data_IF_172130396330
#
_entry.id   IF_172130396330
#
_cell.length_a   1.000
_cell.length_b   1.000
_cell.length_c   1.000
_cell.angle_alpha   90.00
_cell.angle_beta   90.00
_cell.angle_gamma   90.00
#
_symmetry.space_group_name_H-M   'P 1'
#
loop_
_entity.id
_entity.type
_entity.pdbx_description
1 polymer ?
#
# COMPACT_ATOMS: atom_id res chain seq x y z
N UNK A 1 -42.53 9.40 -1.79
CA UNK A 1 -41.62 8.15 -2.13
C UNK A 1 -40.62 8.53 -1.60
N UNK A 2 -40.49 7.03 -1.18
CA UNK A 2 -39.03 6.25 -0.53
C UNK A 2 -37.90 7.09 -0.59
N UNK A 3 -37.20 8.11 0.25
CA UNK A 3 -35.84 8.68 -0.14
C UNK A 3 -35.14 7.75 -0.33
N UNK A 4 -34.24 7.85 -1.59
CA UNK A 4 -33.33 6.73 -2.17
C UNK A 4 -31.65 7.51 -1.60
N UNK A 5 -31.15 6.48 -0.92
CA UNK A 5 -29.50 6.92 -1.05
C UNK A 5 -28.64 6.12 -2.11
N UNK A 6 -27.43 6.51 -2.01
CA UNK A 6 -26.42 5.43 -2.77
C UNK A 6 -26.14 4.94 -1.89
N UNK A 7 -25.50 3.69 -2.10
CA UNK A 7 -24.59 2.68 -1.30
C UNK A 7 -23.45 3.16 -0.52
N UNK A 8 -22.98 3.08 0.46
CA UNK A 8 -22.10 3.83 1.26
C UNK A 8 -20.81 3.73 0.88
N UNK A 9 -20.54 2.39 0.38
CA UNK A 9 -19.42 1.70 -0.71
C UNK A 9 -18.99 2.96 -2.02
N UNK A 10 -19.81 2.93 -2.45
CA UNK A 10 -19.85 4.13 -4.04
C UNK A 10 -19.65 5.42 -3.19
N UNK A 11 -20.25 5.72 -2.85
CA UNK A 11 -19.46 7.31 -1.94
C UNK A 11 -18.49 7.58 -1.49
N UNK A 12 -18.03 6.10 -0.43
CA UNK A 12 -16.50 6.20 -0.03
C UNK A 12 -15.49 6.14 -1.47
N UNK A 13 -15.78 5.83 -2.45
CA UNK A 13 -15.20 5.12 -3.72
C UNK A 13 -15.32 6.90 -4.50
N UNK A 14 -15.99 7.46 -4.64
CA UNK A 14 -16.08 8.84 -5.12
C UNK A 14 -15.64 9.96 -4.39
N UNK A 15 -15.30 9.72 -3.17
CA UNK A 15 -14.71 10.52 -2.14
C UNK A 15 -13.15 10.14 -2.01
N UNK A 16 -13.08 8.84 -2.24
CA UNK A 16 -11.24 9.10 -2.38
C UNK A 16 -11.08 9.52 -3.65
N UNK A 17 -11.72 9.20 -5.27
CA UNK A 17 -11.13 10.00 -6.40
C UNK A 17 -11.32 10.99 -6.74
N UNK A 18 -12.26 11.70 -6.08
CA UNK A 18 -12.52 13.46 -5.49
C UNK A 18 -11.12 13.63 -4.77
N UNK A 19 -11.33 13.42 -3.85
CA UNK A 19 -9.94 13.48 -3.08
C UNK A 19 -8.41 13.54 -4.06
N UNK A 20 -8.45 12.55 -4.85
CA UNK A 20 -6.94 12.23 -5.42
C UNK A 20 -6.91 13.12 -6.93
N UNK A 21 -8.24 12.49 -7.17
CA UNK A 21 -8.21 13.60 -8.65
C UNK A 21 -9.22 15.08 -8.98
N UNK A 22 -8.82 15.35 -8.29
CA UNK A 22 -9.60 17.16 -7.70
C UNK A 22 -10.02 17.68 -8.98
N UNK A 23 -9.53 17.90 -9.85
CA UNK A 23 -9.60 18.12 -11.23
C UNK A 23 -10.21 17.30 -12.75
N UNK A 24 -10.52 16.20 -11.97
CA UNK A 24 -10.40 15.47 -13.42
C UNK A 24 -12.12 15.69 -13.71
N UNK A 25 -12.36 15.93 -14.80
CA UNK A 25 -13.99 15.63 -15.53
C UNK A 25 -14.69 14.98 -14.77
N UNK A 26 -16.13 15.37 -14.88
CA UNK A 26 -17.09 14.81 -14.16
C UNK A 26 -18.54 14.71 -14.93
N UNK A 27 -18.00 15.08 -16.46
CA UNK A 27 -18.76 14.49 -17.70
C UNK A 27 -19.94 13.96 -18.03
N UNK A 28 -19.71 12.85 -17.21
CA UNK A 28 -20.18 11.14 -17.34
C UNK A 28 -20.26 10.89 -16.01
N UNK A 29 -20.45 11.46 -15.02
CA UNK A 29 -20.95 10.91 -13.81
C UNK A 29 -22.32 10.74 -13.34
N UNK A 30 -22.58 9.27 -13.13
CA UNK A 30 -23.70 8.96 -13.03
C UNK A 30 -24.13 8.37 -11.72
N UNK A 31 -25.31 8.39 -11.02
CA UNK A 31 -25.50 7.94 -9.84
C UNK A 31 -26.93 7.47 -9.73
N UNK A 32 -28.40 8.15 -9.69
CA UNK A 32 -29.35 7.31 -9.62
C UNK A 32 -29.95 7.69 -11.22
N UNK A 33 -30.88 6.32 -12.08
CA UNK A 33 -30.75 6.81 -13.40
C UNK A 33 -32.13 7.73 -13.43
N UNK A 34 -32.50 8.57 -14.18
CA UNK A 34 -33.58 9.23 -14.76
C UNK A 34 -34.95 8.64 -14.94
N UNK A 35 -35.84 9.19 -14.77
CA UNK A 35 -37.27 8.75 -15.14
C UNK A 35 -37.37 7.82 -16.29
N UNK A 36 -36.54 8.01 -17.35
CA UNK A 36 -36.99 7.11 -18.29
C UNK A 36 -36.16 5.71 -18.19
N UNK A 37 -34.74 6.13 -17.01
CA UNK A 37 -34.19 4.54 -16.83
C UNK A 37 -34.72 4.02 -15.73
N UNK A 38 -36.00 4.56 -15.09
CA UNK A 38 -36.71 3.80 -13.99
C UNK A 38 -37.30 3.22 -14.55
N UNK A 39 -37.59 2.72 -15.55
CA UNK A 39 -38.56 1.66 -16.03
C UNK A 39 -37.60 0.65 -16.45
N UNK A 40 -36.66 -0.18 -16.66
CA UNK A 40 -35.92 -0.94 -16.41
C UNK A 40 -34.86 -1.45 -15.27
N UNK A 41 -35.03 -2.66 -15.35
CA UNK A 41 -33.67 -2.90 -14.51
C UNK A 41 -32.55 -2.96 -14.53
N UNK A 42 -32.38 -1.93 -13.30
CA UNK A 42 -30.93 -1.54 -13.84
C UNK A 42 -30.12 -1.07 -12.06
N UNK A 43 -29.28 -1.23 -11.62
CA UNK A 43 -28.30 -1.08 -10.48
C UNK A 43 -28.36 0.59 -10.22
N UNK A 44 -28.48 1.51 -11.38
CA UNK A 44 -28.82 2.87 -10.89
C UNK A 44 -30.04 3.15 -10.50
N UNK A 45 -31.30 2.19 -10.41
CA UNK A 45 -32.24 2.36 -9.57
C UNK A 45 -31.98 1.92 -8.83
N UNK A 46 -32.83 2.61 -7.10
CA UNK A 46 -33.05 2.43 -5.60
C UNK A 46 -33.55 0.68 -5.71
N UNK A 47 -33.22 0.22 -5.32
CA UNK A 47 -33.42 -1.12 -4.68
C UNK A 47 -34.41 -1.29 -3.91
N UNK A 48 -35.04 -2.78 -3.34
CA UNK A 48 -36.09 -2.58 -2.51
C UNK A 48 -36.36 -1.71 -1.21
N UNK A 49 -34.82 -0.91 -0.41
CA UNK A 49 -34.92 -0.60 0.58
C UNK A 49 -34.01 0.77 0.25
N UNK A 50 -34.15 1.03 -0.81
CA UNK A 50 -34.12 2.67 -1.61
C UNK A 50 -32.79 2.86 -1.62
N UNK A 51 -31.93 1.64 -1.69
CA UNK A 51 -30.36 1.62 -1.94
C UNK A 51 -29.79 1.85 -3.56
N UNK A 52 -29.51 3.22 -4.20
CA UNK A 52 -28.81 2.83 -5.47
C UNK A 52 -27.56 1.77 -5.40
N UNK A 53 -27.46 1.35 -6.73
CA UNK A 53 -25.82 0.09 -6.21
C UNK A 53 -24.93 0.26 -7.41
N UNK A 54 -25.03 1.20 -8.05
CA UNK A 54 -24.41 1.25 -9.36
C UNK A 54 -23.62 3.29 -9.36
N UNK A 55 -23.04 3.22 -9.96
CA UNK A 55 -22.09 4.80 -10.29
C UNK A 55 -21.24 4.34 -11.14
N UNK A 56 -21.28 5.99 -11.90
CA UNK A 56 -20.30 5.88 -13.26
C UNK A 56 -19.25 6.62 -12.97
N UNK A 57 -18.16 6.44 -13.31
CA UNK A 57 -16.83 7.72 -13.07
C UNK A 57 -16.75 7.83 -14.67
N UNK A 58 -16.34 9.07 -14.44
CA UNK A 58 -16.09 9.67 -16.37
C UNK A 58 -14.37 8.86 -16.52
N UNK A 59 -14.42 8.62 -17.65
CA UNK A 59 -12.84 8.32 -18.17
C UNK A 59 -12.39 10.21 -18.61
N UNK A 60 -11.70 10.69 -18.02
CA UNK A 60 -10.31 11.62 -17.98
C UNK A 60 -9.43 11.55 -18.61
N UNK A 61 -8.51 10.32 -19.86
CA UNK A 61 -7.48 10.22 -19.46
C UNK A 61 -5.98 11.10 -19.02
N UNK A 62 -6.19 11.85 -19.35
CA UNK A 62 -5.04 12.99 -18.98
C UNK A 62 -5.06 13.56 -17.35
N UNK A 63 -6.00 12.75 -16.19
CA UNK A 63 -6.46 13.37 -15.29
C UNK A 63 -6.38 12.01 -14.55
N UNK A 64 -7.81 11.49 -14.72
CA UNK A 64 -8.60 10.33 -14.34
C UNK A 64 -9.07 9.13 -15.30
N UNK A 65 -7.91 8.09 -15.40
CA UNK A 65 -7.84 7.18 -16.70
C UNK A 65 -8.67 6.03 -15.62
N UNK A 66 -10.03 6.24 -16.04
CA UNK A 66 -11.28 5.35 -15.92
C UNK A 66 -11.15 3.88 -15.92
N UNK A 67 -10.21 3.34 -17.45
CA UNK A 67 -10.43 1.97 -17.75
C UNK A 67 -9.02 1.79 -16.97
N UNK A 68 -8.18 2.16 -16.86
CA UNK A 68 -6.94 1.79 -16.06
C UNK A 68 -7.19 1.78 -14.16
N UNK A 69 -8.38 2.76 -14.12
CA UNK A 69 -9.02 2.26 -12.54
C UNK A 69 -9.71 0.87 -12.53
N UNK A 70 -10.36 0.90 -14.01
CA UNK A 70 -11.52 -0.46 -13.75
C UNK A 70 -10.56 -1.90 -13.93
N UNK A 71 -9.48 -1.34 -14.54
CA UNK A 71 -8.65 -2.97 -14.20
C UNK A 71 -7.90 -2.86 -13.43
N UNK A 72 -7.75 -2.05 -12.24
CA UNK A 72 -7.38 -2.14 -11.12
C UNK A 72 -7.77 -2.61 -9.80
N UNK A 73 -9.11 -2.00 -10.38
CA UNK A 73 -10.61 -2.29 -9.79
C UNK A 73 -11.03 -3.71 -9.38
N UNK A 74 -11.06 -4.49 -10.60
CA UNK A 74 -11.12 -5.95 -11.02
C UNK A 74 -9.58 -6.83 -10.44
N UNK A 75 -8.55 -6.50 -10.69
CA UNK A 75 -7.63 -6.98 -10.22
C UNK A 75 -7.10 -7.20 -8.74
N UNK A 76 -8.19 -6.17 -7.61
CA UNK A 76 -8.46 -6.67 -6.62
C UNK A 76 -8.96 -7.05 -5.83
N UNK A 77 -9.83 -7.68 -6.96
CA UNK A 77 -10.98 -8.70 -6.35
C UNK A 77 -11.82 -8.22 -4.93
N UNK A 78 -12.22 -6.93 -4.84
CA UNK A 78 -12.99 -6.40 -3.66
C UNK A 78 -14.45 -7.18 -3.65
N UNK A 79 -14.56 -8.13 -2.44
CA UNK A 79 -15.83 -8.69 -2.08
C UNK A 79 -17.14 -7.51 -2.45
N UNK A 80 -17.07 -6.55 -2.34
CA UNK A 80 -17.72 -5.67 -2.86
C UNK A 80 -18.90 -5.48 -4.29
N UNK A 81 -17.96 -6.07 -5.01
CA UNK A 81 -17.57 -5.49 -6.64
C UNK A 81 -18.73 -7.13 -7.15
N UNK A 82 -19.98 -6.38 -7.20
CA UNK A 82 -21.00 -7.11 -8.13
C UNK A 82 -20.27 -7.39 -9.77
N UNK A 83 -20.30 -6.44 -10.32
CA UNK A 83 -19.45 -6.51 -11.41
C UNK A 83 -19.48 -4.74 -12.15
N UNK A 84 -18.32 -5.04 -12.70
CA UNK A 84 -17.61 -3.50 -13.58
C UNK A 84 -17.81 -3.55 -15.23
N UNK A 85 -18.16 -2.33 -15.78
CA UNK A 85 -18.32 -2.60 -17.29
C UNK A 85 -17.07 -1.12 -17.51
N UNK A 86 -16.60 -1.16 -18.53
CA UNK A 86 -15.45 -0.42 -19.46
C UNK A 86 -15.17 -1.52 -20.58
N UNK A 87 -14.94 -0.04 -21.57
CA UNK A 87 -14.80 -0.28 -22.63
C UNK A 87 -15.15 -1.79 -23.56
N UNK A 88 -16.14 -1.03 -23.61
CA UNK A 88 -16.65 -2.88 -24.16
C UNK A 88 -16.39 -4.06 -23.48
N UNK A 89 -15.98 -3.89 -22.48
CA UNK A 89 -15.75 -5.30 -21.48
C UNK A 89 -16.57 -5.10 -20.16
N UNK A 90 -16.84 -6.56 -19.64
CA UNK A 90 -17.69 -6.75 -18.53
C UNK A 90 -16.89 -7.41 -17.29
N UNK A 91 -16.75 -7.20 -16.01
CA UNK A 91 -16.23 -8.07 -15.35
C UNK A 91 -17.71 -8.65 -14.37
N UNK A 92 -17.96 -9.87 -13.88
CA UNK A 92 -19.09 -10.23 -13.22
C UNK A 92 -18.66 -10.84 -11.72
N UNK A 93 -18.46 -10.36 -10.60
CA UNK A 93 -17.99 -11.35 -9.51
C UNK A 93 -16.68 -11.39 -8.92
N UNK A 94 -16.14 -10.52 -9.76
CA UNK A 94 -14.59 -10.23 -9.98
C UNK A 94 -13.89 -11.19 -10.80
N UNK A 95 -14.71 -11.74 -11.83
CA UNK A 95 -14.45 -12.57 -12.58
C UNK A 95 -13.40 -12.23 -14.33
N UNK A 96 -13.00 -12.80 -14.81
CA UNK A 96 -12.16 -12.52 -15.97
C UNK A 96 -13.05 -11.46 -16.50
N UNK A 97 -12.39 -10.75 -17.69
CA UNK A 97 -12.82 -9.55 -18.35
C UNK A 97 -13.11 -10.73 -19.55
N UNK A 98 -14.72 -10.70 -19.98
CA UNK A 98 -15.47 -10.81 -21.12
C UNK A 98 -15.92 -9.66 -21.73
N UNK A 99 -16.01 -10.18 -23.59
CA UNK A 99 -16.80 -8.95 -23.91
C UNK A 99 -18.24 -8.39 -23.73
N UNK A 100 -18.63 -7.33 -23.72
CA UNK A 100 -19.82 -6.59 -22.72
C UNK A 100 -20.74 -5.97 -24.67
N UNK A 101 -22.17 -7.17 -24.61
CA UNK A 101 -22.99 -7.00 -25.74
C UNK A 101 -24.01 -5.72 -25.37
N UNK A 102 -24.09 -5.05 -24.26
CA UNK A 102 -25.02 -3.83 -23.87
C UNK A 102 -24.56 -2.95 -25.10
N UNK A 103 -25.67 -2.36 -25.51
CA UNK A 103 -25.73 -0.87 -26.35
C UNK A 103 -24.93 0.21 -26.12
N UNK A 104 -24.72 0.15 -24.57
CA UNK A 104 -23.52 1.13 -24.23
C UNK A 104 -22.12 0.74 -24.12
N UNK A 105 -21.26 1.41 -24.80
CA UNK A 105 -19.77 0.19 -24.54
C UNK A 105 -19.17 0.81 -23.59
N UNK A 106 -19.37 2.07 -22.49
CA UNK A 106 -18.99 2.58 -21.71
C UNK A 106 -17.43 3.11 -22.49
N UNK A 107 -17.10 3.92 -23.06
CA UNK A 107 -16.05 4.22 -23.62
C UNK A 107 -15.79 5.92 -23.24
N UNK A 108 -16.51 6.74 -21.99
CA UNK A 108 -16.98 7.81 -21.63
C UNK A 108 -16.98 7.67 -19.99
N UNK A 109 -17.08 6.38 -20.08
CA UNK A 109 -16.89 6.22 -18.32
C UNK A 109 -16.55 4.77 -17.93
N UNK A 110 -16.37 4.64 -16.64
CA UNK A 110 -16.65 2.66 -16.19
C UNK A 110 -17.82 2.97 -15.44
N UNK A 111 -18.83 2.05 -15.22
CA UNK A 111 -19.56 1.40 -14.57
C UNK A 111 -19.03 0.52 -13.21
N UNK A 112 -19.45 0.89 -12.45
CA UNK A 112 -19.35 -0.13 -10.91
C UNK A 112 -20.30 0.00 -10.73
N UNK A 113 -20.70 -1.29 -9.77
CA UNK A 113 -21.91 -1.91 -9.58
C UNK A 113 -21.33 -2.90 -8.17
N UNK A 114 -22.30 -2.27 -7.24
CA UNK A 114 -21.65 -3.08 -5.83
C UNK A 114 -22.89 -4.43 -5.22
N UNK A 115 -22.73 -5.30 -4.68
CA UNK A 115 -23.42 -6.17 -4.29
C UNK A 115 -24.67 -5.82 -3.19
N UNK A 116 -25.80 -6.41 -3.28
CA UNK A 116 -26.66 -5.84 -2.17
C UNK A 116 -26.61 -6.17 -0.62
N UNK A 117 -27.36 -5.14 0.34
CA UNK A 117 -26.91 -5.84 1.76
C UNK A 117 -26.03 -4.49 2.49
N UNK A 118 -25.36 -5.11 3.90
CA UNK A 118 -24.60 -4.66 4.97
C UNK A 118 -23.40 -4.48 3.90
N UNK A 119 -22.74 -5.54 3.05
CA UNK A 119 -21.39 -5.78 2.63
C UNK A 119 -21.12 -4.98 1.44
N UNK A 120 -22.23 -4.62 0.42
CA UNK A 120 -22.25 -3.37 -0.42
C UNK A 120 -22.29 -1.98 0.24
N UNK A 121 -22.30 -1.65 1.23
CA UNK A 121 -22.80 -0.49 2.10
C UNK A 121 -21.54 -0.27 3.02
N UNK A 122 -20.16 -1.44 2.59
CA UNK A 122 -19.05 -1.51 3.41
C UNK A 122 -17.99 -0.19 2.94
N UNK A 123 -18.00 0.63 4.13
CA UNK A 123 -17.13 2.10 4.02
C UNK A 123 -15.66 1.92 4.23
N UNK A 124 -14.86 0.90 4.46
CA UNK A 124 -13.36 0.64 3.99
C UNK A 124 -12.74 1.36 3.04
N UNK A 125 -12.09 1.61 2.63
CA UNK A 125 -11.06 2.22 1.56
C UNK A 125 -10.70 1.43 0.50
N UNK A 126 -11.28 1.82 -0.73
CA UNK A 126 -11.51 1.08 -1.95
C UNK A 126 -9.90 0.77 -2.32
N UNK A 127 -9.01 -0.12 -2.73
CA UNK A 127 -7.49 -0.35 -2.75
C UNK A 127 -7.31 -0.20 -3.92
N UNK A 128 -8.62 -0.08 -5.01
CA UNK A 128 -8.56 0.91 -6.13
C UNK A 128 -8.03 2.01 -6.16
N UNK A 129 -8.65 3.16 -5.62
CA UNK A 129 -8.02 4.43 -4.96
C UNK A 129 -7.63 5.07 -4.47
N UNK A 130 -6.26 5.23 -4.53
CA UNK A 130 -5.31 6.10 -3.25
C UNK A 130 -5.56 6.84 -2.50
N UNK A 131 -5.65 6.95 -1.25
CA UNK A 131 -5.96 7.86 0.12
C UNK A 131 -4.74 8.36 -0.01
N UNK A 132 -5.26 10.28 0.57
CA UNK A 132 -4.59 11.02 0.92
C UNK A 132 -3.24 10.68 1.80
N UNK A 133 -2.08 10.80 1.47
CA UNK A 133 -1.31 10.58 2.06
C UNK A 133 -0.50 9.38 1.73
N UNK A 134 -1.59 8.36 0.41
CA UNK A 134 -0.55 7.98 -0.89
C UNK A 134 -0.22 8.58 -1.52
N UNK A 135 0.72 9.21 -1.73
CA UNK A 135 1.12 9.81 -2.86
C UNK A 135 0.84 8.62 -4.43
N UNK A 136 0.43 9.16 -5.75
CA UNK A 136 0.83 8.05 -6.40
C UNK A 136 2.68 8.05 -6.86
N UNK A 137 2.51 6.43 -7.03
CA UNK A 137 3.78 6.12 -6.44
C UNK A 137 4.85 7.00 -7.57
N UNK A 138 5.32 8.48 -7.30
CA UNK A 138 6.42 8.89 -8.23
C UNK A 138 7.20 7.90 -8.69
N UNK A 139 7.35 8.25 -10.20
CA UNK A 139 8.03 7.25 -10.69
C UNK A 139 9.40 7.47 -11.45
N UNK A 140 10.62 7.09 -11.26
CA UNK A 140 11.78 7.47 -11.68
C UNK A 140 12.78 6.80 -12.49
N UNK A 141 13.47 7.09 -13.18
CA UNK A 141 14.46 6.07 -14.46
C UNK A 141 15.28 5.50 -12.77
N UNK A 142 15.34 3.82 -12.75
CA UNK A 142 15.93 3.50 -11.56
C UNK A 142 17.62 3.40 -11.93
N UNK A 143 17.82 3.75 -13.65
CA UNK A 143 19.13 4.37 -13.96
C UNK A 143 19.53 5.51 -14.41
N UNK A 144 20.43 5.71 -14.50
CA UNK A 144 20.94 6.91 -15.71
C UNK A 144 21.88 6.36 -16.30
N UNK A 145 21.59 6.21 -17.69
CA UNK A 145 22.50 6.01 -18.90
C UNK A 145 22.19 5.17 -19.66
N UNK A 146 22.46 4.97 -20.77
CA UNK A 146 22.20 4.27 -22.31
C UNK A 146 21.82 3.28 -22.36
N UNK A 147 19.73 3.21 -22.89
CA UNK A 147 19.17 2.05 -23.11
C UNK A 147 20.00 1.13 -24.41
N UNK A 148 20.17 -0.04 -23.92
CA UNK A 148 21.05 -1.25 -24.75
C UNK A 148 20.16 -2.04 -25.13
N UNK A 149 19.07 -2.79 -24.57
CA UNK A 149 18.27 -3.69 -24.86
C UNK A 149 16.80 -3.52 -24.39
N UNK A 150 15.65 -3.79 -25.06
CA UNK A 150 14.79 -4.17 -25.11
C UNK A 150 14.00 -5.08 -24.59
N UNK A 151 12.64 -5.12 -24.31
CA UNK A 151 11.99 -6.54 -23.42
C UNK A 151 11.46 -7.11 -24.50
N UNK A 152 12.04 -8.86 -24.77
CA UNK A 152 11.25 -9.51 -25.78
C UNK A 152 12.50 -9.77 -26.60
N UNK A 153 11.97 -9.95 -27.50
CA UNK A 153 13.36 -10.97 -29.19
C UNK A 153 13.79 -9.24 -29.41
N UNK A 154 14.68 -8.73 -28.83
CA UNK A 154 14.76 -7.34 -29.89
C UNK A 154 16.58 -7.33 -29.21
N UNK A 155 17.48 -6.53 -30.13
CA UNK A 155 18.93 -6.72 -30.42
C UNK A 155 19.77 -8.15 -29.99
N UNK A 156 19.53 -9.22 -30.58
CA UNK A 156 19.71 -10.75 -31.02
C UNK A 156 19.69 -11.50 -29.75
N UNK A 157 19.39 -10.89 -28.29
CA UNK A 157 18.53 -12.30 -28.01
C UNK A 157 16.90 -12.68 -28.18
N UNK A 158 16.63 -13.68 -27.51
CA UNK A 158 15.25 -14.43 -28.06
C UNK A 158 14.84 -14.18 -25.89
N UNK A 159 13.30 -13.56 -26.15
CA UNK A 159 13.04 -13.69 -24.27
C UNK A 159 13.35 -12.97 -23.61
N UNK A 160 13.70 -11.47 -24.15
CA UNK A 160 14.48 -11.17 -22.71
C UNK A 160 13.37 -10.34 -21.72
N UNK A 161 13.50 -11.19 -20.90
CA UNK A 161 12.43 -10.26 -20.01
C UNK A 161 12.18 -9.37 -19.07
N UNK A 162 13.19 -8.43 -19.63
CA UNK A 162 12.86 -6.57 -18.85
C UNK A 162 13.73 -6.38 -19.75
N UNK A 163 14.55 -4.69 -19.45
CA UNK A 163 15.05 -3.91 -20.13
C UNK A 163 16.58 -3.61 -19.45
N UNK A 164 17.74 -3.66 -20.56
CA UNK A 164 19.01 -3.38 -19.80
C UNK A 164 19.34 -1.99 -19.96
N UNK A 165 20.01 -1.25 -18.86
CA UNK A 165 20.59 0.15 -18.94
C UNK A 165 21.56 0.19 -18.89
N UNK A 166 22.95 0.23 -20.00
CA UNK A 166 23.90 0.07 -19.71
C UNK A 166 24.46 1.51 -18.91
N UNK A 167 25.51 1.94 -18.10
CA UNK A 167 26.45 3.05 -17.53
C UNK A 167 26.63 3.94 -18.72
N UNK A 168 26.71 5.46 -18.41
CA UNK A 168 26.55 6.21 -19.16
C UNK A 168 28.07 6.15 -19.95
N UNK A 169 29.50 5.58 -19.40
CA UNK A 169 30.54 5.09 -19.99
C UNK A 169 30.70 3.57 -20.12
N UNK A 170 30.97 2.86 -20.96
CA UNK A 170 31.45 1.51 -20.86
C UNK A 170 31.95 0.89 -19.87
N UNK A 171 31.78 -0.20 -19.24
CA UNK A 171 32.71 -1.03 -18.20
C UNK A 171 32.57 -0.11 -16.42
N UNK A 172 31.48 0.73 -16.96
CA UNK A 172 31.88 1.10 -15.23
C UNK A 172 30.89 0.41 -14.73
N UNK A 173 31.02 0.60 -13.22
CA UNK A 173 30.27 -0.38 -12.13
C UNK A 173 30.12 0.76 -10.80
N UNK A 174 29.17 0.28 -9.96
CA UNK A 174 29.43 1.37 -9.17
C UNK A 174 28.19 2.37 -8.57
N UNK A 175 28.34 2.55 -10.21
CA UNK A 175 26.83 3.73 -10.40
C UNK A 175 25.31 3.45 -9.41
N UNK A 176 24.44 4.67 -9.09
CA UNK A 176 23.06 4.57 -7.88
C UNK A 176 22.15 4.01 -9.52
N UNK A 177 21.95 3.25 -8.39
CA UNK A 177 20.46 2.02 -9.17
C UNK A 177 19.34 2.61 -7.99
N UNK A 178 18.11 3.22 -8.37
CA UNK A 178 17.06 3.56 -7.66
C UNK A 178 15.89 3.09 -8.21
N UNK A 179 15.53 3.03 -6.57
CA UNK A 179 13.53 2.55 -7.00
C UNK A 179 13.07 3.38 -7.61
N UNK A 180 12.45 2.23 -8.38
CA UNK A 180 11.41 3.17 -9.53
C UNK A 180 10.32 3.43 -8.82
N UNK A 181 9.62 2.23 -8.16
CA UNK A 181 8.40 3.16 -7.65
C UNK A 181 8.56 2.52 -6.34
N UNK A 182 7.86 3.01 -4.95
CA UNK A 182 7.91 3.03 -3.87
C UNK A 182 7.35 1.39 -3.43
N UNK A 183 7.92 1.08 -2.66
CA UNK A 183 7.33 -0.70 -2.30
C UNK A 183 8.17 -0.86 -1.05
N UNK A 184 7.98 -2.24 -0.83
CA UNK A 184 8.96 -3.33 0.04
C UNK A 184 9.89 -4.22 -0.27
N UNK A 185 10.93 -4.07 -0.27
CA UNK A 185 11.82 -5.24 -0.34
C UNK A 185 11.63 -6.24 0.33
N UNK A 186 11.14 -7.42 -0.94
CA UNK A 186 10.71 -8.45 -0.51
C UNK A 186 11.96 -9.59 -0.43
N UNK A 187 12.90 -9.32 -1.29
CA UNK A 187 14.55 -10.14 -1.51
C UNK A 187 15.42 -9.09 -1.91
N UNK A 188 16.93 -9.52 -1.33
CA UNK A 188 18.13 -9.35 -1.87
C UNK A 188 18.66 -10.43 -1.86
N UNK A 189 20.04 -10.34 -2.57
CA UNK A 189 20.80 -11.35 -3.41
C UNK A 189 21.99 -10.91 -3.52
N UNK A 190 23.69 -11.25 -2.82
CA UNK A 190 24.39 -10.88 -2.52
C UNK A 190 25.37 -12.28 -3.06
N UNK A 191 26.68 -12.12 -3.13
CA UNK A 191 27.89 -13.14 -3.05
C UNK A 191 27.71 -13.55 -4.69
N UNK A 192 27.00 -13.09 -5.90
CA UNK A 192 26.83 -14.21 -6.63
C UNK A 192 28.27 -13.72 -7.61
N UNK A 193 28.56 -14.63 -7.53
CA UNK A 193 30.01 -14.20 -8.61
C UNK A 193 29.57 -13.78 -10.36
N UNK A 194 30.97 -13.29 -10.99
CA UNK A 194 30.46 -12.80 -12.05
C UNK A 194 30.49 -14.69 -13.16
N UNK A 195 29.55 -14.77 -14.61
CA UNK A 195 29.59 -15.76 -14.78
C UNK A 195 28.41 -17.23 -14.34
N UNK A 196 28.02 -16.88 -13.07
CA UNK A 196 26.88 -17.66 -12.81
C UNK A 196 25.84 -17.44 -13.31
N UNK A 197 25.42 -18.53 -13.78
CA UNK A 197 23.75 -18.76 -14.42
C UNK A 197 22.82 -19.33 -13.30
N UNK A 198 23.02 -19.74 -12.03
CA UNK A 198 22.10 -20.09 -11.10
C UNK A 198 21.75 -19.11 -10.23
N UNK A 199 20.37 -18.45 -10.79
CA UNK A 199 19.95 -16.81 -10.38
C UNK A 199 19.54 -17.38 -8.67
N UNK A 200 19.24 -16.72 -8.29
CA UNK A 200 18.39 -16.35 -6.99
C UNK A 200 16.64 -16.36 -6.78
N UNK A 201 16.26 -15.85 -7.63
CA UNK A 201 14.90 -15.99 -7.99
C UNK A 201 14.28 -16.70 -9.65
N UNK A 202 14.91 -15.81 -10.32
CA UNK A 202 14.75 -15.71 -12.10
C UNK A 202 15.85 -16.43 -12.89
N UNK A 203 16.19 -17.55 -12.82
CA UNK A 203 17.17 -18.42 -13.21
C UNK A 203 18.42 -18.02 -14.77
N UNK A 204 19.35 -17.63 -14.64
CA UNK A 204 19.99 -17.20 -15.98
C UNK A 204 19.79 -15.83 -16.19
N UNK A 205 18.83 -14.81 -15.50
CA UNK A 205 18.17 -13.79 -15.74
C UNK A 205 18.76 -12.83 -14.64
N UNK A 206 19.55 -13.50 -13.57
CA UNK A 206 20.01 -12.13 -12.65
C UNK A 206 21.57 -12.66 -12.04
N UNK A 207 21.77 -11.70 -11.40
CA UNK A 207 22.81 -11.95 -10.17
C UNK A 207 22.84 -11.89 -9.09
N UNK A 208 23.58 -10.71 -8.42
CA UNK A 208 22.92 -10.01 -7.31
C UNK A 208 21.99 -9.03 -7.96
N UNK A 209 21.18 -8.46 -6.67
CA UNK A 209 19.86 -7.58 -6.88
C UNK A 209 19.28 -7.49 -5.87
N UNK A 210 18.09 -6.82 -6.27
CA UNK A 210 17.23 -6.16 -5.25
C UNK A 210 15.87 -6.48 -5.68
N UNK A 211 14.45 -7.29 -5.06
CA UNK A 211 13.46 -7.48 -6.00
C UNK A 211 12.46 -6.58 -5.00
N UNK A 212 11.62 -5.75 -5.04
CA UNK A 212 10.99 -4.94 -4.10
C UNK A 212 9.26 -5.41 -4.54
N UNK A 213 8.30 -5.77 -3.90
CA UNK A 213 6.81 -5.61 -4.23
C UNK A 213 6.16 -3.86 -3.99
N UNK A 214 5.60 -3.99 -4.68
CA UNK A 214 4.62 -2.63 -5.13
C UNK A 214 3.63 -2.35 -4.25
N UNK A 215 2.57 -1.76 -3.96
CA UNK A 215 1.72 -1.61 -3.27
C UNK A 215 0.27 -2.21 -3.65
N UNK A 216 0.63 -2.17 -5.08
CA UNK A 216 -0.73 -2.90 -6.07
C UNK A 216 -0.34 -4.47 -6.41
N UNK A 217 0.55 -4.96 -5.83
CA UNK A 217 0.92 -6.96 -5.19
C UNK A 217 1.79 -6.76 -6.96
N UNK A 218 2.45 -5.86 -7.78
CA UNK A 218 3.30 -5.87 -8.62
C UNK A 218 5.24 -6.15 -7.75
N UNK A 219 5.74 -6.31 -9.19
CA UNK A 219 7.24 -6.20 -8.67
C UNK A 219 8.02 -5.66 -9.75
N UNK A 220 9.32 -4.85 -8.95
CA UNK A 220 9.95 -4.43 -9.54
C UNK A 220 11.54 -5.28 -9.77
N UNK A 221 12.07 -5.90 -10.48
CA UNK A 221 13.28 -6.53 -10.14
C UNK A 221 14.52 -5.90 -10.85
N UNK A 222 15.47 -6.04 -9.96
CA UNK A 222 16.80 -4.88 -10.28
C UNK A 222 17.68 -5.80 -9.52
N UNK A 223 18.24 -6.16 -11.34
CA UNK A 223 19.35 -7.61 -11.07
C UNK A 223 20.83 -6.77 -12.06
N UNK A 224 21.92 -7.49 -10.88
CA UNK A 224 23.47 -7.21 -11.61
C UNK A 224 23.70 -6.15 -10.45
N UNK A 225 23.16 -5.93 -9.31
CA UNK A 225 23.04 -5.08 -8.59
C UNK A 225 23.66 -5.37 -7.11
N UNK A 226 24.30 -4.84 -6.74
CA UNK A 226 25.12 -4.78 -5.46
C UNK A 226 24.08 -3.88 -4.69
N UNK A 227 23.10 -4.91 -3.43
CA UNK A 227 22.17 -3.99 -2.54
C UNK A 227 22.83 -3.10 -1.62
N UNK A 228 22.26 -2.18 -1.14
CA UNK A 228 22.41 -1.64 -0.07
C UNK A 228 21.02 -1.36 0.88
N UNK A 229 20.08 -2.34 0.69
CA UNK A 229 18.97 -2.21 1.12
C UNK A 229 18.69 -4.25 2.18
N UNK A 230 17.84 -4.32 2.37
CA UNK A 230 17.84 -5.66 2.99
C UNK A 230 15.97 -5.42 2.91
N UNK A 231 15.43 -7.04 2.70
CA UNK A 231 14.37 -8.07 2.77
C UNK A 231 13.64 -6.79 4.02
N UNK A 232 12.19 -7.14 4.14
CA UNK A 232 11.35 -5.96 4.76
C UNK A 232 11.51 -4.77 4.90
N UNK A 233 12.43 -3.97 4.23
CA UNK A 233 12.65 -2.58 4.17
C UNK A 233 11.54 -2.13 3.17
N UNK A 234 11.08 -1.10 3.74
CA UNK A 234 9.89 0.09 2.80
C UNK A 234 11.27 1.32 2.31
N UNK A 235 10.89 1.17 0.63
CA UNK A 235 11.30 2.32 0.17
C UNK A 235 10.72 3.46 -1.02
N UNK A 236 11.02 4.41 -1.02
CA UNK A 236 10.09 5.14 -1.58
C UNK A 236 10.63 5.06 -3.27
N UNK A 237 10.30 5.96 -3.99
CA UNK A 237 10.70 5.81 -5.44
C UNK A 237 11.82 6.81 -6.05
N UNK A 238 12.57 6.69 -6.42
CA UNK A 238 14.23 7.49 -6.36
C UNK A 238 14.88 7.15 -5.36
N UNK A 239 15.09 6.48 -4.29
CA UNK A 239 15.59 6.19 -3.17
C UNK A 239 16.93 5.15 -3.51
N UNK A 240 17.80 5.51 -3.40
CA UNK A 240 19.35 4.54 -4.22
C UNK A 240 18.43 3.11 -3.26
N UNK A 241 18.89 1.84 -4.07
CA UNK A 241 18.58 0.68 -3.19
C UNK A 241 19.96 -0.42 -3.44
N UNK A 242 20.51 0.63 -4.22
CA UNK A 242 22.11 -0.65 -4.57
C UNK A 242 22.77 0.33 -5.69
N UNK A 243 24.18 -0.57 -5.97
CA UNK A 243 24.89 -0.04 -7.34
C UNK A 243 24.91 -1.12 -8.21
N UNK A 244 25.11 -1.33 -10.05
CA UNK A 244 25.54 -1.86 -10.52
C UNK A 244 26.84 -2.33 -10.60
N UNK A 245 26.91 -3.58 -11.13
CA UNK A 245 28.11 -4.61 -10.66
C UNK A 245 28.20 -5.73 -11.71
N UNK A 246 28.88 -6.44 -11.82
CA UNK A 246 29.65 -7.50 -12.06
C UNK A 246 29.35 -8.79 -12.05
N UNK A 247 28.03 -9.19 -11.34
CA UNK A 247 27.46 -10.34 -10.97
C UNK A 247 26.96 -10.74 -12.13
N UNK A 248 26.93 -12.95 -11.27
CA UNK A 248 25.78 -13.16 -12.14
C UNK A 248 26.13 -13.46 -14.03
N UNK A 249 25.16 -13.88 -14.55
CA UNK A 249 25.32 -13.88 -16.53
C UNK A 249 25.05 -12.68 -17.14
N UNK A 250 26.60 -11.97 -17.16
CA UNK A 250 26.19 -10.83 -17.84
C UNK A 250 27.46 -10.30 -18.62
N UNK A 251 27.40 -9.61 -19.91
CA UNK A 251 28.42 -9.50 -20.65
C UNK A 251 29.14 -8.60 -20.53
N UNK A 252 28.65 -7.46 -19.91
CA UNK A 252 29.25 -5.99 -19.28
C UNK A 252 28.33 -5.94 -18.24
N UNK A 253 29.03 -4.64 -17.88
CA UNK A 253 28.21 -3.63 -16.88
C UNK A 253 27.06 -3.15 -16.76
N UNK A 254 25.70 -3.18 -16.48
CA UNK A 254 24.53 -3.19 -16.70
C UNK A 254 23.50 -3.20 -15.66
N UNK A 255 22.29 -2.15 -15.99
CA UNK A 255 20.96 -3.01 -14.78
C UNK A 255 19.82 -3.48 -16.10
N UNK A 256 19.90 -4.65 -15.40
CA UNK A 256 18.63 -5.69 -15.99
C UNK A 256 17.33 -5.29 -14.93
N UNK A 257 16.59 -4.83 -15.75
CA UNK A 257 15.30 -3.98 -14.80
C UNK A 257 14.27 -5.03 -15.73
N UNK A 258 13.64 -5.34 -14.34
CA UNK A 258 12.32 -6.32 -15.04
C UNK A 258 11.26 -5.70 -14.02
N UNK A 259 9.69 -6.40 -14.71
CA UNK A 259 8.46 -5.61 -14.10
C UNK A 259 7.50 -7.05 -13.51
N UNK A 260 6.83 -7.43 -12.99
CA UNK A 260 6.45 -8.40 -13.18
C UNK A 260 4.72 -8.26 -12.35
N UNK A 261 4.22 -8.86 -13.22
CA UNK A 261 2.18 -8.63 -12.73
C UNK A 261 1.82 -9.67 -10.95
N UNK A 262 2.74 -10.42 -11.00
CA UNK A 262 2.48 -11.29 -9.47
C UNK A 262 4.17 -11.18 -8.94
N UNK A 263 4.22 -10.25 -7.58
CA UNK A 263 5.62 -10.51 -7.35
C UNK A 263 6.26 -11.94 -6.68
N UNK A 264 5.78 -13.02 -6.68
CA UNK A 264 5.94 -14.20 -6.12
C UNK A 264 6.03 -15.16 -7.96
N UNK A 265 5.90 -14.70 -8.88
CA UNK A 265 5.83 -15.08 -10.32
C UNK A 265 6.86 -14.61 -11.23
N UNK A 266 8.07 -15.11 -11.32
CA UNK A 266 9.33 -14.35 -12.18
C UNK A 266 8.75 -14.53 -13.62
N UNK A 267 7.50 -15.54 -13.98
CA UNK A 267 6.94 -15.45 -15.43
C UNK A 267 6.22 -14.87 -15.51
N UNK A 268 5.66 -13.89 -14.71
CA UNK A 268 4.59 -13.12 -15.25
C UNK A 268 5.23 -11.68 -15.59
N UNK A 269 6.38 -11.65 -15.47
CA UNK A 269 7.02 -10.12 -16.56
C UNK A 269 6.47 -9.93 -17.11
N UNK A 270 6.54 -8.43 -17.91
CA UNK A 270 5.93 -7.72 -19.11
C UNK A 270 7.10 -6.69 -19.21
N UNK A 271 6.43 -5.60 -20.24
CA UNK A 271 7.42 -5.17 -20.63
C UNK A 271 7.49 -3.84 -19.56
N UNK A 272 9.03 -3.47 -19.36
CA UNK A 272 8.73 -2.69 -18.23
C UNK A 272 8.38 -1.24 -18.71
N UNK A 273 8.63 -0.96 -19.96
CA UNK A 273 8.77 0.07 -21.02
C UNK A 273 7.36 0.54 -21.12
N UNK A 274 6.11 0.10 -20.47
CA UNK A 274 5.28 0.53 -20.14
C UNK A 274 4.90 1.52 -19.31
N UNK A 275 5.50 0.99 -18.19
CA UNK A 275 5.35 2.25 -17.03
C UNK A 275 6.66 3.42 -17.18
N UNK A 276 7.58 3.49 -18.27
CA UNK A 276 7.97 4.43 -18.50
C UNK A 276 7.84 5.24 -19.73
N UNK A 277 6.49 4.82 -20.04
CA UNK A 277 5.56 5.61 -21.35
C UNK A 277 4.23 6.39 -20.25
N UNK A 278 3.86 5.32 -19.23
CA UNK A 278 2.81 5.56 -18.50
C UNK A 278 2.95 7.14 -17.89
N UNK A 279 4.54 7.34 -16.89
CA UNK A 279 4.76 8.27 -16.47
C UNK A 279 5.92 9.18 -16.97
N UNK A 280 5.98 9.32 -18.28
CA UNK A 280 6.53 10.44 -19.01
C UNK A 280 7.65 10.25 -18.82
N UNK A 281 8.76 9.12 -18.41
CA UNK A 281 9.84 9.00 -18.34
C UNK A 281 10.58 8.02 -19.35
N UNK A 282 11.56 9.03 -19.67
CA UNK A 282 12.69 8.40 -20.80
C UNK A 282 13.44 7.64 -20.27
N UNK A 283 13.62 6.03 -20.83
CA UNK A 283 14.72 5.29 -20.25
C UNK A 283 15.93 5.61 -20.05
N UNK A 284 16.76 5.37 -18.76
CA UNK A 284 18.10 6.03 -19.10
C UNK A 284 17.85 7.20 -17.98
N UNK A 285 17.25 8.45 -18.05
CA UNK A 285 17.48 9.62 -17.83
C UNK A 285 17.62 9.56 -16.25
N UNK A 286 18.69 10.97 -16.42
CA UNK A 286 18.34 11.67 -15.22
C UNK A 286 16.92 11.66 -14.37
N UNK A 287 16.91 11.85 -12.67
CA UNK A 287 15.50 12.04 -12.15
C UNK A 287 15.47 13.51 -12.01
N UNK A 288 14.42 13.72 -13.09
CA UNK A 288 14.26 15.52 -12.90
C UNK A 288 13.98 16.22 -11.63
N UNK A 289 15.07 17.19 -11.40
CA UNK A 289 15.20 18.06 -10.13
C UNK A 289 15.18 17.91 -9.00
N UNK A 290 15.95 17.18 -8.55
CA UNK A 290 16.38 16.92 -7.03
C UNK A 290 17.76 17.45 -6.78
N UNK A 291 18.23 18.71 -6.45
CA UNK A 291 19.78 18.88 -6.87
C UNK A 291 20.03 18.40 -5.60
N UNK A 292 20.52 18.10 -5.05
CA UNK A 292 20.92 17.26 -3.79
C UNK A 292 22.92 16.47 -4.47
N UNK A 293 23.79 18.06 -3.89
CA UNK A 293 24.98 16.97 -4.09
C UNK A 293 25.41 15.93 -3.08
N UNK A 294 26.55 15.35 -4.16
CA UNK A 294 27.40 14.23 -3.02
C UNK A 294 27.87 14.75 -1.60
N UNK A 295 26.10 13.53 -1.24
CA UNK A 295 26.54 13.65 0.12
C UNK A 295 27.58 13.14 0.92
N UNK A 296 28.84 14.05 1.36
CA UNK A 296 29.82 13.43 1.99
C UNK A 296 29.44 12.99 2.99
N UNK A 297 30.08 11.79 3.49
CA UNK A 297 29.19 10.54 4.70
C UNK A 297 29.46 11.76 5.93
N UNK A 298 28.21 11.95 6.26
CA UNK A 298 28.23 12.87 7.94
C UNK A 298 28.86 11.90 9.02
N UNK A 299 30.08 12.78 9.73
CA UNK A 299 30.77 12.69 11.00
C UNK A 299 29.70 12.44 11.84
N UNK A 300 29.55 11.18 12.57
CA UNK A 300 28.98 10.84 13.19
C UNK A 300 28.22 11.95 14.76
N UNK A 301 27.35 12.29 15.00
CA UNK A 301 27.38 13.45 15.94
C UNK A 301 27.32 12.66 17.43
N UNK A 302 28.30 13.64 18.59
CA UNK A 302 28.03 12.91 19.38
C UNK A 302 27.01 13.65 20.30
N UNK A 303 26.44 12.68 20.84
CA UNK A 303 25.20 12.58 21.70
C UNK A 303 25.23 13.81 22.59
N UNK A 304 23.91 14.58 22.81
CA UNK A 304 23.73 15.85 23.30
C UNK A 304 22.72 15.37 24.31
N UNK A 305 23.20 15.37 25.83
CA UNK A 305 22.10 14.24 26.99
C UNK A 305 21.24 15.24 27.18
N UNK A 306 19.34 14.68 26.96
CA UNK A 306 17.96 15.17 26.60
C UNK A 306 17.67 15.50 28.05
N UNK A 307 17.51 16.67 28.63
CA UNK A 307 16.89 17.56 29.56
C UNK A 307 15.17 16.59 29.49
N UNK A 308 14.68 16.18 30.69
CA UNK A 308 13.50 15.51 30.53
C UNK A 308 11.77 16.15 30.19
N UNK A 309 11.73 16.38 29.02
CA UNK A 309 10.20 16.84 28.43
C UNK A 309 9.17 15.87 29.52
N UNK A 310 8.18 16.96 29.81
CA UNK A 310 7.06 16.65 30.80
C UNK A 310 6.83 15.38 30.54
N UNK A 311 6.16 14.21 31.22
CA UNK A 311 5.96 12.96 31.29
C UNK A 311 4.32 12.60 31.46
N UNK A 312 3.76 11.81 30.98
CA UNK A 312 2.40 11.39 31.45
C UNK A 312 2.27 11.65 32.48
N UNK A 313 1.20 12.16 33.39
CA UNK A 313 0.28 12.89 32.81
C UNK A 313 0.10 14.07 31.99
N UNK A 314 1.23 14.78 32.53
CA UNK A 314 1.52 16.58 32.49
C UNK A 314 1.49 16.43 31.15
N UNK A 315 1.79 15.70 30.12
CA UNK A 315 2.11 15.66 28.36
C UNK A 315 1.28 14.35 27.78
N UNK A 316 0.74 14.82 26.69
CA UNK A 316 0.47 13.59 25.37
C UNK A 316 1.41 12.31 25.39
N UNK A 317 0.98 11.31 25.35
CA UNK A 317 2.15 10.30 24.50
C UNK A 317 2.02 10.07 23.35
N UNK A 318 3.43 10.45 22.82
CA UNK A 318 3.30 10.51 21.29
C UNK A 318 3.28 8.86 20.77
N UNK A 319 3.23 8.69 19.16
CA UNK A 319 3.37 7.85 18.35
C UNK A 319 4.32 6.51 18.70
N UNK A 320 5.43 7.60 19.11
CA UNK A 320 6.25 6.67 19.27
C UNK A 320 6.99 6.37 20.63
N UNK A 321 5.73 6.64 21.64
CA UNK A 321 5.64 6.33 22.89
C UNK A 321 6.55 4.88 23.50
N UNK A 322 7.37 4.88 24.03
CA UNK A 322 8.14 3.43 24.46
C UNK A 322 7.11 2.30 25.15
N UNK A 323 7.58 1.29 25.47
CA UNK A 323 6.46 0.47 26.03
C UNK A 323 6.70 0.54 27.56
N UNK A 324 7.56 1.38 27.78
CA UNK A 324 8.06 1.76 29.39
C UNK A 324 6.98 2.61 29.72
N UNK A 325 7.20 3.92 28.19
CA UNK A 325 6.54 5.42 28.42
C UNK A 325 4.79 5.02 28.98
N UNK A 326 4.29 3.88 27.98
CA UNK A 326 2.92 3.22 27.91
C UNK A 326 2.45 2.26 29.29
N UNK A 327 3.06 2.02 29.53
CA UNK A 327 3.03 1.16 31.13
C UNK A 327 2.95 2.02 32.38
N UNK A 328 3.84 2.83 32.32
CA UNK A 328 3.88 3.82 33.24
C UNK A 328 2.56 5.24 33.19
N UNK A 329 2.22 4.93 32.07
CA UNK A 329 0.78 5.83 31.61
C UNK A 329 -0.44 5.05 32.37
N UNK A 330 -0.13 3.72 31.54
CA UNK A 330 -0.88 2.90 32.51
C UNK A 330 -0.82 2.59 33.95
N UNK A 331 -0.01 2.64 34.52
CA UNK A 331 -0.20 2.08 35.85
C UNK A 331 -0.27 3.98 36.84
N UNK A 332 -0.05 5.26 36.50
CA UNK A 332 -0.38 6.42 36.78
C UNK A 332 -2.34 6.22 36.89
N UNK A 333 -2.85 5.88 35.61
CA UNK A 333 -4.08 5.92 34.99
C UNK A 333 -4.92 4.92 36.57
N UNK A 334 -4.26 3.72 36.53
CA UNK A 334 -4.80 2.84 37.19
C UNK A 334 -5.31 3.42 38.59
N UNK A 335 -3.87 4.01 39.15
CA UNK A 335 -3.79 3.80 40.79
C UNK A 335 -4.95 5.55 41.11
N UNK A 336 -5.21 6.14 39.63
CA UNK A 336 -6.01 7.07 39.99
C UNK A 336 -7.76 6.21 39.64
N UNK A 337 -8.09 5.19 39.19
CA UNK A 337 -8.49 4.72 38.96
C UNK A 337 -9.41 3.85 40.05
N UNK A 338 -8.06 3.33 41.03
CA UNK A 338 -8.90 3.17 42.53
C UNK A 338 -8.20 1.67 42.59
N UNK A 339 -7.11 1.46 41.55
CA UNK A 339 -6.70 0.30 41.32
C UNK A 339 -5.16 -0.32 41.98
N UNK A 340 -4.86 -0.78 43.24
CA UNK A 340 -3.94 -0.62 44.04
C UNK A 340 -3.12 -1.78 44.56
N UNK A 341 -2.99 -2.96 43.33
CA UNK A 341 -2.47 -3.72 43.38
C UNK A 341 -1.09 -3.82 43.26
N UNK A 342 -0.30 -4.74 43.74
CA UNK A 342 1.36 -4.75 43.87
C UNK A 342 2.54 -5.02 42.51
N UNK A 343 1.65 -4.96 41.28
CA UNK A 343 2.49 -4.99 39.98
C UNK A 343 1.34 -4.25 38.78
N UNK A 344 2.46 -3.35 38.30
CA UNK A 344 1.36 -2.32 36.85
C UNK A 344 0.54 -3.71 36.20
N UNK A 345 0.96 -4.96 36.14
CA UNK A 345 0.06 -5.82 35.52
C UNK A 345 -1.09 -6.01 35.77
N UNK A 346 -1.18 -6.70 37.38
CA UNK A 346 -2.08 -6.93 38.17
C UNK A 346 -3.16 -5.74 38.16
N UNK A 347 -2.73 -4.55 38.17
CA UNK A 347 -3.59 -3.75 38.14
C UNK A 347 -4.49 -3.32 36.95
N UNK A 348 -4.00 -3.98 35.60
CA UNK A 348 -4.54 -3.81 34.36
C UNK A 348 -5.58 -5.05 34.06
N UNK A 349 -4.51 -6.03 34.50
CA UNK A 349 -5.66 -7.56 34.47
C UNK A 349 -6.81 -7.25 35.40
N UNK A 350 -7.07 -6.48 36.76
CA UNK A 350 -8.23 -6.36 37.86
C UNK A 350 -9.37 -5.76 36.53
N UNK A 351 -8.50 -4.30 36.48
CA UNK A 351 -9.29 -3.14 35.70
C UNK A 351 -10.02 -3.66 34.28
N UNK A 352 -9.24 -4.66 33.55
CA UNK A 352 -9.77 -5.75 32.31
C UNK A 352 -10.40 -6.42 32.69
N UNK A 353 -10.78 -6.95 34.15
CA UNK A 353 -11.59 -7.66 34.83
C UNK A 353 -12.75 -7.52 34.99
N UNK A 354 -12.45 -5.64 35.08
CA UNK A 354 -13.88 -5.18 35.95
C UNK A 354 -14.51 -4.50 34.66
N UNK A 355 -13.77 -4.58 33.67
CA UNK A 355 -14.47 -4.77 32.32
C UNK A 355 -15.29 -5.62 31.56
N UNK A 356 -15.43 -6.88 32.50
CA UNK A 356 -15.32 -7.83 31.59
C UNK A 356 -15.07 -8.71 30.56
N UNK A 357 -14.06 -7.93 29.98
CA UNK A 357 -13.10 -8.99 28.85
C UNK A 357 -11.82 -9.62 29.27
N UNK A 358 -11.69 -9.61 30.63
CA UNK A 358 -10.72 -10.43 31.23
C UNK A 358 -11.24 -11.47 32.42
N UNK A 359 -11.01 -13.00 31.66
CA UNK A 359 -11.08 -14.01 32.43
C UNK A 359 -10.19 -14.86 32.66
N UNK A 360 -8.86 -14.32 32.74
CA UNK A 360 -7.82 -15.51 33.48
C UNK A 360 -7.58 -14.76 35.01
N UNK A 361 -6.35 -15.34 35.36
CA UNK A 361 -5.71 -15.33 37.03
C UNK A 361 -5.25 -13.80 36.69
N UNK A 362 -5.11 -12.80 38.36
CA UNK A 362 -4.31 -11.73 38.49
C UNK A 362 -2.91 -12.37 39.04
N UNK A 363 -2.29 -12.96 37.76
CA UNK A 363 -1.01 -13.22 38.15
C UNK A 363 0.12 -12.66 38.21
N UNK A 364 0.04 -11.57 37.50
CA UNK A 364 0.60 -10.01 36.92
C UNK A 364 1.60 -10.80 35.91
N UNK A 365 1.27 -11.64 34.98
CA UNK A 365 1.95 -12.45 33.91
C UNK A 365 1.15 -11.39 32.83
N UNK A 366 2.26 -11.43 31.83
CA UNK A 366 1.84 -10.07 30.88
C UNK A 366 1.38 -11.46 29.54
N UNK A 367 0.56 -11.88 29.47
CA UNK A 367 0.61 -13.12 28.40
C UNK A 367 -0.98 -12.58 27.34
N UNK A 368 -1.25 -13.92 26.57
CA UNK A 368 -2.00 -13.62 25.55
C UNK A 368 -3.67 -13.31 25.38
N UNK A 369 -4.06 -14.30 26.51
CA UNK A 369 -5.13 -13.26 27.31
C UNK A 369 -5.85 -11.70 28.06
N UNK A 370 -4.59 -11.50 28.53
CA UNK A 370 -4.61 -10.27 28.77
C UNK A 370 -4.49 -9.53 27.68
N UNK A 371 -3.62 -9.61 26.28
CA UNK A 371 -3.67 -8.85 25.44
C UNK A 371 -4.93 -8.98 24.49
N UNK A 372 -5.16 -10.10 24.75
CA UNK A 372 -6.92 -10.52 23.81
C UNK A 372 -8.02 -9.54 24.55
N UNK A 373 -7.57 -9.50 25.87
CA UNK A 373 -8.88 -8.92 27.03
C UNK A 373 -8.51 -6.90 26.59
N UNK A 374 -7.42 -6.90 26.28
CA UNK A 374 -6.75 -5.27 25.85
C UNK A 374 -7.56 -4.79 24.90
N UNK A 375 -7.58 -5.70 23.82
CA UNK A 375 -8.17 -5.53 22.32
C UNK A 375 -9.76 -6.03 22.07
N UNK A 376 -9.66 -6.33 22.93
CA UNK A 376 -12.01 -6.35 22.81
C UNK A 376 -12.10 -5.50 23.71
N UNK A 377 -11.52 -4.69 25.11
CA UNK A 377 -12.05 -3.61 25.72
C UNK A 377 -11.97 -2.30 25.04
N UNK A 378 -10.49 -2.49 24.22
CA UNK A 378 -10.27 -0.91 23.52
C UNK A 378 -11.12 -1.03 22.52
N UNK A 379 -11.43 -2.31 21.44
CA UNK A 379 -12.76 -2.44 20.52
C UNK A 379 -13.99 -1.96 20.75
N UNK A 380 -14.18 -2.35 22.12
CA UNK A 380 -15.58 -1.92 22.79
C UNK A 380 -16.14 -0.62 22.83
N UNK A 381 -14.93 0.01 22.67
CA UNK A 381 -14.54 2.04 23.02
C UNK A 381 -14.52 2.51 22.14
N UNK A 382 -14.29 2.21 20.76
CA UNK A 382 -13.51 2.39 19.23
C UNK A 382 -12.66 2.99 19.59
N UNK A 383 -11.47 2.10 20.15
CA UNK A 383 -10.11 2.69 19.92
C UNK A 383 -9.71 1.94 19.15
N UNK A 384 -10.02 0.34 19.02
CA UNK A 384 -8.99 -0.44 18.32
C UNK A 384 -9.97 -0.72 17.48
N UNK A 385 -9.57 -1.08 15.97
CA UNK A 385 -10.31 -1.61 14.97
C UNK A 385 -9.61 -2.62 14.10
N UNK A 386 -9.08 -3.32 14.98
CA UNK A 386 -7.77 -4.52 14.52
C UNK A 386 -8.35 -5.65 14.82
N UNK A 387 -8.31 -6.57 14.40
CA UNK A 387 -8.71 -8.41 14.94
C UNK A 387 -7.92 -8.38 16.15
N UNK A 388 -8.96 -9.08 17.14
CA UNK A 388 -8.90 -9.57 18.44
C UNK A 388 -7.96 -10.76 18.68
N UNK A 389 -6.89 -10.85 18.13
CA UNK A 389 -6.19 -11.70 17.96
C UNK A 389 -4.83 -12.47 19.14
N UNK A 390 -5.47 -11.34 20.10
CA UNK A 390 -4.12 -12.03 21.32
C UNK A 390 -3.20 -11.43 21.15
N UNK A 391 -2.29 -11.07 20.28
CA UNK A 391 -0.92 -10.39 19.57
C UNK A 391 -0.72 -8.89 19.49
N UNK A 392 0.27 -8.95 20.45
CA UNK A 392 0.79 -7.51 21.15
C UNK A 392 1.20 -6.63 19.74
N UNK A 393 0.17 -6.62 19.01
CA UNK A 393 0.79 -5.51 17.38
C UNK A 393 0.81 -3.61 17.42
N UNK A 394 1.41 -3.31 16.42
CA UNK A 394 1.14 -2.20 16.38
C UNK A 394 0.39 -1.57 16.26
N UNK A 395 -1.31 -1.90 15.88
CA UNK A 395 -2.73 -1.51 16.11
C UNK A 395 -2.63 -1.24 17.25
N UNK A 396 -2.41 -2.23 18.26
CA UNK A 396 -3.21 -2.20 19.46
C UNK A 396 -2.10 -0.88 20.33
N UNK A 397 -1.00 -1.04 20.29
CA UNK A 397 -0.27 -0.04 20.54
C UNK A 397 -0.75 1.16 20.35
N UNK A 398 -1.03 1.90 18.71
CA UNK A 398 -1.91 3.44 18.42
C UNK A 398 -3.06 2.97 19.36
N UNK A 399 -3.68 1.79 19.14
CA UNK A 399 -5.26 2.21 20.30
C UNK A 399 -4.65 2.17 21.89
N UNK A 400 -3.93 2.11 22.42
CA UNK A 400 -3.48 2.24 23.76
C UNK A 400 -2.76 3.68 24.12
N UNK A 401 -2.34 4.02 23.20
CA UNK A 401 -1.93 5.13 23.27
C UNK A 401 -2.96 6.27 22.88
N UNK A 402 -3.79 5.94 21.73
CA UNK A 402 -5.47 7.10 21.71
C UNK A 402 -6.36 7.22 22.85
N UNK A 403 -6.24 6.00 23.33
CA UNK A 403 -6.79 5.72 24.92
C UNK A 403 -6.39 6.21 25.75
N UNK A 404 -5.35 5.70 26.34
CA UNK A 404 -4.45 6.82 27.40
C UNK A 404 -4.45 8.27 27.62
N UNK A 405 -4.38 8.42 26.16
CA UNK A 405 -4.50 10.16 26.21
C UNK A 405 -6.07 10.72 26.31
N UNK A 406 -6.84 9.78 25.52
CA UNK A 406 -8.05 10.36 25.61
C UNK A 406 -8.49 10.56 27.66
N UNK A 407 -8.17 8.86 28.37
CA UNK A 407 -8.35 9.47 29.90
C UNK A 407 -7.72 10.42 30.27
N UNK A 408 -6.61 10.72 29.84
CA UNK A 408 -6.03 12.00 30.71
C UNK A 408 -6.56 13.12 30.77
N UNK A 409 -7.50 13.68 29.66
CA UNK A 409 -8.09 14.56 29.49
C UNK A 409 -9.13 14.65 30.47
N UNK A 410 -9.85 13.24 30.83
CA UNK A 410 -10.93 12.95 31.56
C UNK A 410 -10.94 13.13 33.15
N UNK A 411 -9.51 12.23 33.65
CA UNK A 411 -9.75 11.81 35.00
C UNK A 411 -8.67 12.36 35.83
N UNK A 412 -7.67 13.11 35.02
CA UNK A 412 -6.32 13.55 35.69
C UNK A 412 -6.20 15.03 35.42
N UNK A 413 -7.42 15.78 35.00
CA UNK A 413 -7.36 17.19 34.84
C UNK A 413 -8.42 17.66 35.78
#
# INVERSE_FOLDING_TARGET
MTAWRMALALEQLLGQIRTYYPTRSTASDGGKGDSAHAARTSDHNPDASGVVRARDFTHDPGVFDAHAFADRLVAARDPRVKYVISAGRISVENGAWTPYMGANPHQKHVHVSVISGAAGDDERPWPAVPTKGHTMPHAVSPFTGRYTQKHGSAGGYTGHAGIDVAPPSPGQTGKPVRAMFAGTVVRTARGVRPGNRRSTWAPGRTGNGVLIRNTDGEAQGYNHVTPTVRAGQKVTAGQVIGYNDRSGNQTAPHLHFETWADWRNASSHYDPARAFRRFGISVGSAPAGGGGGASKPATKPKPSKPSPGKKWPDANLSAKATKAQIADAWYALMAVAGYRDRSATQRRQRWLKAQGTYKGALDGKWGRLTTKALQQTLAKRGYYHGVIDSVAGPMLRAAEIAFLNSQRKTNLK
#
